data_IF_833328204358
#
_entry.id   IF_833328204358
#
_cell.length_a   1.000
_cell.length_b   1.000
_cell.length_c   1.000
_cell.angle_alpha   90.00
_cell.angle_beta   90.00
_cell.angle_gamma   90.00
#
_symmetry.space_group_name_H-M   'P 1'
#
loop_
_entity.id
_entity.type
_entity.pdbx_description
1 polymer ?
#
# COMPACT_ATOMS: atom_id res chain seq x y z
N UNK A 1 6.78 31.50 -6.54
CA UNK A 1 5.78 32.96 -6.12
C UNK A 1 6.25 33.94 -4.94
N UNK A 2 6.90 34.51 -4.63
CA UNK A 2 6.55 35.14 -3.47
C UNK A 2 5.35 35.47 -2.78
N UNK A 3 5.58 34.58 -1.61
CA UNK A 3 3.99 35.12 -0.48
C UNK A 3 4.01 36.61 -0.06
N UNK A 4 2.80 37.34 -0.71
CA UNK A 4 2.84 38.64 -0.29
C UNK A 4 2.51 38.71 1.60
N UNK A 5 3.41 38.98 2.59
CA UNK A 5 2.92 38.87 3.74
C UNK A 5 1.67 39.18 4.43
N UNK A 6 0.99 39.51 3.61
CA UNK A 6 -0.52 40.83 3.97
C UNK A 6 -1.49 39.92 3.70
N UNK A 7 -1.59 39.26 2.62
CA UNK A 7 -2.77 38.42 2.50
C UNK A 7 -2.74 36.87 2.64
N UNK A 8 -1.67 36.10 2.79
CA UNK A 8 -1.94 34.73 2.69
C UNK A 8 -0.67 34.34 3.71
N UNK A 9 -1.34 34.10 5.03
CA UNK A 9 0.35 34.28 6.21
C UNK A 9 -0.22 33.02 6.82
N UNK A 10 -0.57 31.78 6.09
CA UNK A 10 -1.14 30.59 7.03
C UNK A 10 -1.29 29.69 5.35
N UNK A 11 -0.62 29.04 5.78
CA UNK A 11 -0.93 27.51 4.63
C UNK A 11 -1.66 26.34 5.74
N UNK A 12 -2.85 25.96 5.38
CA UNK A 12 -2.87 24.56 5.85
C UNK A 12 -3.56 23.45 4.80
N UNK A 13 -2.06 22.42 4.96
CA UNK A 13 -2.70 21.15 4.51
C UNK A 13 -4.43 20.61 5.28
N UNK A 14 -4.49 20.18 4.19
CA UNK A 14 -6.12 19.31 4.29
C UNK A 14 -5.57 17.96 3.70
N UNK A 15 -5.06 17.13 4.51
CA UNK A 15 -4.99 15.63 4.47
C UNK A 15 -6.24 15.05 4.12
N UNK A 16 -6.05 13.84 3.39
CA UNK A 16 -6.79 12.78 3.28
C UNK A 16 -7.77 12.20 4.92
N UNK A 17 -8.60 11.80 4.84
CA UNK A 17 -9.93 11.73 6.23
C UNK A 17 -9.15 10.25 6.42
N UNK A 18 -9.73 10.21 8.13
CA UNK A 18 -9.00 8.67 8.87
C UNK A 18 -10.33 8.09 8.68
N UNK A 19 -10.17 6.96 8.95
CA UNK A 19 -11.45 5.87 9.03
C UNK A 19 -12.80 6.85 9.20
N UNK A 20 -12.79 7.80 10.45
CA UNK A 20 -13.93 8.34 10.91
C UNK A 20 -14.14 9.09 10.34
N UNK A 21 -13.60 10.09 9.98
CA UNK A 21 -13.34 10.51 8.70
C UNK A 21 -14.57 10.15 7.65
N UNK A 22 -14.40 9.29 6.86
CA UNK A 22 -14.73 8.73 6.14
C UNK A 22 -15.89 8.60 6.13
N UNK A 23 -16.62 7.79 7.69
CA UNK A 23 -17.94 7.08 7.97
C UNK A 23 -18.88 8.53 7.70
N UNK A 24 -17.71 9.69 8.67
CA UNK A 24 -18.87 11.10 8.75
C UNK A 24 -18.99 11.74 7.20
N UNK A 25 -18.15 11.33 6.38
CA UNK A 25 -18.24 12.32 5.41
C UNK A 25 -19.24 11.21 4.54
N UNK A 26 -18.96 10.19 4.23
CA UNK A 26 -20.06 9.02 3.90
C UNK A 26 -21.24 8.79 4.12
N UNK A 27 -21.75 9.50 5.57
CA UNK A 27 -23.14 9.94 5.93
C UNK A 27 -23.77 11.25 5.91
N UNK A 28 -23.07 12.28 4.95
CA UNK A 28 -23.14 13.59 5.15
C UNK A 28 -24.10 13.03 3.46
N UNK A 29 -22.88 12.53 2.74
CA UNK A 29 -23.25 12.30 1.08
C UNK A 29 -24.35 11.27 0.90
N UNK A 30 -24.87 10.31 1.93
CA UNK A 30 -25.72 9.70 1.68
C UNK A 30 -27.11 10.05 2.17
N UNK A 31 -27.25 11.49 2.81
CA UNK A 31 -28.17 12.12 2.90
C UNK A 31 -29.71 12.16 1.48
N UNK A 32 -30.35 11.53 1.65
CA UNK A 32 -31.55 11.50 0.64
C UNK A 32 -31.15 10.66 -0.55
N UNK A 33 -30.09 9.68 -0.57
CA UNK A 33 -29.95 8.40 -1.40
C UNK A 33 -30.99 7.23 -0.72
N UNK A 34 -31.00 6.30 -1.47
CA UNK A 34 -31.83 5.33 -0.92
C UNK A 34 -30.95 3.83 -0.97
N UNK A 35 -30.22 4.03 0.00
CA UNK A 35 -29.69 2.82 0.84
C UNK A 35 -30.33 1.86 0.89
N UNK A 36 -29.73 0.37 0.92
CA UNK A 36 -31.08 -1.17 2.00
C UNK A 36 -30.43 -0.46 3.01
N UNK A 37 -31.24 -1.17 3.65
CA UNK A 37 -31.06 -1.03 5.27
C UNK A 37 -29.53 -2.26 5.25
N UNK A 38 -28.83 -2.99 4.58
CA UNK A 38 -27.87 -3.88 4.76
C UNK A 38 -26.52 -2.82 4.50
N UNK A 39 -26.10 -2.08 3.69
CA UNK A 39 -25.35 -1.07 3.40
C UNK A 39 -24.79 -0.77 4.81
N UNK A 40 -23.79 -1.21 5.12
CA UNK A 40 -23.15 -0.38 6.12
C UNK A 40 -22.12 0.43 5.90
N UNK A 41 -22.36 1.99 6.17
CA UNK A 41 -21.29 2.84 5.51
C UNK A 41 -20.10 3.03 6.36
N UNK A 42 -19.64 2.56 7.42
CA UNK A 42 -18.79 1.60 8.21
C UNK A 42 -17.59 1.14 7.48
N UNK A 43 -18.02 -0.30 6.74
CA UNK A 43 -17.61 -1.12 6.33
C UNK A 43 -17.04 -0.54 4.71
N UNK A 44 -17.76 0.92 4.18
CA UNK A 44 -17.21 1.40 3.03
C UNK A 44 -16.13 2.05 3.48
N UNK A 45 -16.30 2.60 4.49
CA UNK A 45 -14.81 3.82 5.24
C UNK A 45 -13.93 3.12 5.28
N UNK A 46 -14.04 1.88 5.83
CA UNK A 46 -13.30 0.70 5.78
C UNK A 46 -12.34 0.32 4.51
N UNK A 47 -13.11 0.12 3.43
CA UNK A 47 -13.00 -0.08 1.90
C UNK A 47 -12.19 0.93 1.05
N UNK A 48 -12.43 2.10 1.52
CA UNK A 48 -11.83 3.07 1.29
C UNK A 48 -10.82 3.70 1.92
N UNK A 49 -9.51 3.43 1.88
CA UNK A 49 -8.54 4.13 2.70
C UNK A 49 -7.65 5.57 1.46
N UNK A 50 -7.52 6.16 2.32
CA UNK A 50 -6.78 7.27 1.35
C UNK A 50 -7.78 7.64 0.26
N UNK A 51 -9.14 7.55 0.66
CA UNK A 51 -10.08 8.56 -0.41
C UNK A 51 -10.24 9.60 -0.09
N UNK A 52 -10.51 10.51 -0.65
CA UNK A 52 -10.91 12.11 -0.42
C UNK A 52 -12.34 12.47 -0.03
N UNK A 53 -12.52 13.28 0.82
CA UNK A 53 -14.18 13.58 0.63
C UNK A 53 -15.02 13.51 -0.90
N UNK A 54 -14.26 13.70 -1.94
CA UNK A 54 -14.81 13.91 -3.60
C UNK A 54 -14.68 12.39 -3.86
N UNK A 55 -14.00 11.82 -3.58
CA UNK A 55 -13.89 10.46 -3.92
C UNK A 55 -14.86 9.83 -3.37
N UNK A 56 -15.36 9.96 -2.05
CA UNK A 56 -16.14 9.52 -1.47
C UNK A 56 -17.74 9.65 -1.65
N UNK A 57 -17.67 11.24 -2.19
CA UNK A 57 -18.96 11.63 -2.76
C UNK A 57 -19.38 11.13 -4.10
N UNK A 58 -18.41 10.53 -4.93
CA UNK A 58 -18.14 10.03 -6.28
C UNK A 58 -18.58 8.64 -6.02
N UNK A 59 -18.15 7.75 -5.09
CA UNK A 59 -18.41 6.53 -4.72
C UNK A 59 -20.08 6.48 -4.53
N UNK A 60 -20.84 7.52 -4.00
CA UNK A 60 -21.95 7.30 -3.85
C UNK A 60 -22.92 7.43 -4.58
N UNK A 61 -22.35 8.51 -6.08
CA UNK A 61 -23.28 8.84 -7.05
C UNK A 61 -22.93 8.01 -7.85
N UNK A 62 -22.01 6.75 -8.45
CA UNK A 62 -21.78 5.98 -9.13
C UNK A 62 -22.16 4.79 -8.73
N UNK A 63 -22.56 5.30 -7.35
CA UNK A 63 -23.54 3.67 -7.03
C UNK A 63 -24.93 3.91 -7.49
N UNK A 64 -25.76 5.19 -7.12
CA UNK A 64 -26.95 5.64 -7.03
C UNK A 64 -26.86 5.68 -8.84
N UNK A 65 -25.72 5.98 -9.78
CA UNK A 65 -26.00 5.58 -11.10
C UNK A 65 -26.12 4.04 -11.61
N UNK A 66 -25.07 3.36 -11.10
CA UNK A 66 -25.46 1.64 -11.37
C UNK A 66 -26.97 1.44 -10.77
N UNK A 67 -27.57 1.80 -9.94
CA UNK A 67 -28.66 1.16 -9.50
C UNK A 67 -29.99 1.73 -10.27
N UNK A 68 -29.76 2.95 -10.91
CA UNK A 68 -30.81 3.14 -11.74
C UNK A 68 -30.79 2.59 -12.94
N UNK A 69 -29.35 2.15 -13.60
CA UNK A 69 -29.28 1.65 -14.85
C UNK A 69 -29.71 0.17 -14.82
N UNK A 70 -29.90 -0.23 -13.39
CA UNK A 70 -30.35 -1.38 -13.39
C UNK A 70 -31.92 -1.66 -13.22
N UNK A 71 -32.43 -0.56 -13.44
CA UNK A 71 -33.56 -0.49 -12.74
C UNK A 71 -34.16 -1.06 -11.48
N UNK A 72 -33.23 -0.93 -10.26
CA UNK A 72 -33.73 -1.14 -9.16
C UNK A 72 -33.53 0.29 -8.31
N UNK A 73 -34.61 0.00 -7.34
CA UNK A 73 -35.26 1.26 -6.48
C UNK A 73 -34.09 1.52 -5.29
N UNK A 74 -33.17 0.68 -4.31
CA UNK A 74 -32.30 1.02 -3.85
C UNK A 74 -30.83 0.61 -3.94
N UNK A 75 -30.09 0.93 -3.51
CA UNK A 75 -28.82 1.11 -3.83
C UNK A 75 -28.27 0.10 -2.57
N UNK A 76 -27.56 -1.12 -3.11
CA UNK A 76 -27.35 -2.39 -2.51
C UNK A 76 -25.37 -1.89 -2.33
N UNK A 77 -25.07 -3.34 -1.82
CA UNK A 77 -23.30 -3.91 -1.80
C UNK A 77 -22.83 -3.91 -3.10
N UNK A 78 -23.57 -4.35 -3.92
CA UNK A 78 -22.87 -4.61 -5.13
C UNK A 78 -22.85 -3.54 -6.19
N UNK A 79 -23.81 -2.18 -5.65
CA UNK A 79 -24.01 -1.40 -6.40
C UNK A 79 -22.15 -0.44 -6.03
N UNK A 80 -22.41 -0.47 -4.57
CA UNK A 80 -21.38 0.19 -3.92
C UNK A 80 -20.01 -0.14 -4.16
N UNK A 81 -19.52 -1.70 -4.13
CA UNK A 81 -18.44 -2.29 -4.84
C UNK A 81 -17.94 -2.29 -6.20
N UNK A 82 -19.20 -2.23 -6.88
CA UNK A 82 -18.73 -1.39 -8.53
C UNK A 82 -18.34 -0.09 -8.43
N UNK A 83 -19.31 1.13 -7.73
CA UNK A 83 -19.00 2.01 -7.76
C UNK A 83 -17.17 2.32 -7.09
N UNK A 84 -17.05 1.71 -6.20
CA UNK A 84 -15.43 1.85 -5.89
C UNK A 84 -15.06 1.46 -6.55
N UNK A 85 -14.76 -0.04 -7.59
CA UNK A 85 -14.04 -0.33 -8.04
C UNK A 85 -13.73 0.52 -9.73
N UNK A 86 -14.97 1.40 -9.70
CA UNK A 86 -14.74 2.70 -11.09
C UNK A 86 -13.94 3.65 -10.44
N UNK A 87 -14.09 4.32 -9.73
CA UNK A 87 -13.01 5.64 -8.82
C UNK A 87 -12.06 4.83 -8.32
N UNK A 88 -11.55 3.83 -8.46
CA UNK A 88 -10.10 3.52 -8.17
C UNK A 88 -9.67 2.52 -9.45
N UNK A 89 -10.13 2.29 -10.64
CA UNK A 89 -9.52 1.84 -11.76
C UNK A 89 -10.46 1.62 -13.10
N UNK A 90 -11.82 2.80 -12.81
CA UNK A 90 -12.01 3.03 -13.95
C UNK A 90 -13.33 2.27 -13.72
N UNK A 91 -14.28 2.90 -15.73
CA UNK A 91 -15.35 1.99 -15.50
C UNK A 91 -14.50 0.75 -16.45
N UNK A 92 -15.69 -0.55 -16.20
CA UNK A 92 -15.18 -1.50 -17.15
C UNK A 92 -15.27 -1.64 -18.86
N UNK A 93 -14.09 -1.92 -19.30
CA UNK A 93 -14.34 -1.81 -20.54
C UNK A 93 -14.59 -3.03 -21.14
N UNK A 94 -16.31 -2.68 -21.98
CA UNK A 94 -16.52 -4.32 -22.29
C UNK A 94 -16.65 -4.53 -23.73
N UNK A 95 -16.37 -3.74 -24.58
CA UNK A 95 -15.82 -3.61 -25.88
C UNK A 95 -14.35 -4.51 -25.95
N UNK A 96 -13.35 -4.37 -25.25
CA UNK A 96 -12.36 -5.14 -25.15
C UNK A 96 -12.06 -6.12 -24.92
N UNK A 97 -12.54 -7.65 -25.84
CA UNK A 97 -12.50 -8.53 -25.94
C UNK A 97 -11.13 -9.41 -26.03
N UNK A 98 -10.59 -9.78 -25.08
CA UNK A 98 -9.25 -10.43 -24.84
C UNK A 98 -8.99 -11.84 -25.68
N UNK A 99 -8.30 -12.38 -26.39
CA UNK A 99 -7.87 -13.84 -26.86
C UNK A 99 -8.05 -14.72 -25.65
N UNK A 100 -7.95 -15.87 -25.50
CA UNK A 100 -7.39 -16.78 -24.68
C UNK A 100 -6.24 -16.51 -24.30
N UNK A 101 -5.22 -16.48 -24.73
CA UNK A 101 -3.84 -16.17 -24.39
C UNK A 101 -3.48 -15.07 -23.46
N UNK A 102 -3.87 -14.17 -23.70
CA UNK A 102 -4.10 -12.40 -23.52
C UNK A 102 -4.86 -12.82 -22.12
N UNK A 103 -5.55 -13.63 -21.71
CA UNK A 103 -6.51 -13.71 -20.49
C UNK A 103 -5.82 -14.93 -19.37
N UNK A 104 -5.21 -16.09 -20.46
CA UNK A 104 -4.08 -17.14 -19.30
C UNK A 104 -3.48 -15.75 -19.20
N UNK A 105 -2.67 -15.36 -19.85
CA UNK A 105 -1.52 -14.11 -19.22
C UNK A 105 -1.99 -13.34 -18.30
N UNK A 106 -2.79 -12.47 -18.11
CA UNK A 106 -3.71 -11.54 -17.38
C UNK A 106 -3.58 -12.17 -16.25
N UNK A 107 -4.85 -13.70 -15.91
CA UNK A 107 -4.94 -14.58 -14.74
C UNK A 107 -3.57 -14.77 -14.20
N UNK A 108 -2.38 -15.58 -14.78
CA UNK A 108 -1.59 -15.57 -14.14
C UNK A 108 -0.34 -14.43 -13.77
N UNK A 109 -1.12 -13.51 -14.17
CA UNK A 109 -0.17 -12.45 -13.87
C UNK A 109 -0.67 -11.66 -12.44
N UNK A 110 -1.92 -11.11 -12.20
CA UNK A 110 -2.81 -10.99 -11.23
C UNK A 110 -2.60 -12.14 -10.11
N UNK A 111 -2.30 -13.55 -10.44
CA UNK A 111 -2.66 -14.66 -9.63
C UNK A 111 -1.33 -14.57 -9.23
N UNK A 112 -0.17 -13.91 -9.60
CA UNK A 112 1.34 -13.75 -9.33
C UNK A 112 1.19 -12.53 -8.35
N UNK A 113 0.84 -11.45 -8.01
CA UNK A 113 0.67 -10.52 -7.10
C UNK A 113 -0.26 -11.24 -6.22
N UNK A 114 -1.28 -10.97 -6.09
CA UNK A 114 -1.72 -12.12 -5.09
C UNK A 114 -1.78 -13.28 -4.05
N UNK A 115 -0.85 -13.84 -4.95
CA UNK A 115 -0.05 -15.02 -4.30
C UNK A 115 1.42 -14.58 -3.39
N UNK A 116 1.88 -13.32 -4.33
CA UNK A 116 3.01 -12.84 -3.25
C UNK A 116 2.59 -12.29 -2.09
N UNK A 117 1.39 -11.56 -2.80
CA UNK A 117 0.67 -11.02 -1.13
C UNK A 117 0.13 -12.07 0.02
N UNK A 118 -1.00 -12.70 -0.25
CA UNK A 118 -0.61 -13.94 0.36
C UNK A 118 0.39 -14.83 0.94
N UNK A 119 1.71 -14.85 0.67
CA UNK A 119 2.64 -15.70 1.35
C UNK A 119 3.51 -14.47 1.93
N UNK A 120 3.80 -13.56 2.01
CA UNK A 120 4.46 -12.11 2.71
C UNK A 120 3.66 -12.03 3.94
N UNK A 121 4.46 -11.39 4.56
CA UNK A 121 4.15 -10.89 6.36
C UNK A 121 4.01 -9.74 6.55
N UNK A 122 4.29 -9.11 5.54
CA UNK A 122 3.81 -7.24 6.07
C UNK A 122 2.95 -6.95 4.99
N UNK A 123 2.50 -7.38 4.07
CA UNK A 123 1.24 -6.92 3.45
C UNK A 123 0.08 -6.95 3.62
N UNK A 124 -0.76 -5.99 3.09
CA UNK A 124 -2.26 -5.90 3.39
C UNK A 124 -2.80 -7.20 2.94
N UNK A 125 -3.72 -7.48 3.52
CA UNK A 125 -5.14 -8.74 2.69
C UNK A 125 -5.48 -8.57 1.31
N UNK A 126 -5.32 -9.85 0.54
CA UNK A 126 -6.12 -9.59 -0.82
C UNK A 126 -7.51 -9.46 -0.70
N UNK A 127 -8.29 -8.75 -1.17
CA UNK A 127 -9.68 -8.61 -0.66
C UNK A 127 -10.33 -8.61 -2.41
N UNK A 128 -9.74 -8.90 -3.82
CA UNK A 128 -10.57 -9.06 -4.54
C UNK A 128 -9.27 -9.32 -5.38
N UNK A 129 -9.47 -9.95 -6.71
CA UNK A 129 -8.62 -10.18 -7.57
C UNK A 129 -9.73 -10.19 -8.88
N UNK A 130 -9.57 -9.39 -9.95
CA UNK A 130 -10.26 -9.64 -11.19
C UNK A 130 -9.19 -9.61 -12.52
N UNK A 131 -9.63 -10.19 -13.85
CA UNK A 131 -9.27 -10.38 -15.04
C UNK A 131 -10.15 -9.35 -16.12
N UNK A 132 -10.71 -8.43 -15.88
CA UNK A 132 -11.78 -7.57 -16.31
C UNK A 132 -11.03 -6.24 -16.48
N UNK A 133 -11.08 -6.13 -17.96
CA UNK A 133 -10.40 -4.89 -18.13
C UNK A 133 -11.19 -3.63 -17.44
N UNK A 134 -10.30 -2.86 -17.47
CA UNK A 134 -10.63 -1.22 -16.21
C UNK A 134 -9.64 -0.15 -17.04
N UNK A 135 -10.43 0.70 -17.53
CA UNK A 135 -9.03 1.81 -17.64
C UNK A 135 -8.11 1.60 -18.59
N UNK A 136 -6.80 1.55 -18.02
CA UNK A 136 -5.38 1.03 -18.91
C UNK A 136 -5.30 -0.51 -18.79
N UNK A 137 -5.80 -0.94 -17.40
CA UNK A 137 -5.30 -2.06 -16.88
C UNK A 137 -6.44 -3.20 -17.44
N UNK A 138 -5.88 -4.56 -17.70
CA UNK A 138 -6.36 -5.79 -18.15
C UNK A 138 -7.24 -6.42 -17.17
N UNK A 139 -6.34 -6.30 -15.98
CA UNK A 139 -6.87 -6.99 -14.66
C UNK A 139 -6.35 -5.93 -13.28
N UNK A 140 -6.70 -6.28 -11.93
CA UNK A 140 -6.11 -5.93 -11.07
C UNK A 140 -6.54 -6.75 -9.73
N UNK A 141 -5.06 -6.16 -8.72
CA UNK A 141 -5.12 -7.46 -7.43
C UNK A 141 -5.31 -5.85 -6.87
N UNK A 142 -6.22 -6.46 -5.60
CA UNK A 142 -6.73 -4.95 -4.95
C UNK A 142 -6.57 -6.07 -3.49
N UNK A 143 -5.19 -5.30 -2.77
CA UNK A 143 -5.16 -5.56 -2.00
C UNK A 143 -5.21 -3.85 -0.93
N UNK A 144 -5.48 -4.40 0.07
CA UNK A 144 -6.20 -3.09 1.59
C UNK A 144 -6.46 -3.30 2.91
N UNK A 145 -5.23 -2.45 3.23
CA UNK A 145 -4.77 -1.93 4.51
C UNK A 145 -6.23 -2.51 5.39
N UNK A 146 -5.78 -3.09 6.55
CA UNK A 146 -6.98 -3.24 7.60
C UNK A 146 -7.52 -2.26 8.52
N UNK A 147 -6.20 -1.52 8.63
CA UNK A 147 -6.06 -0.17 9.13
C UNK A 147 -5.63 1.41 8.42
N UNK A 148 -5.87 2.32 8.98
CA UNK A 148 -5.27 3.27 8.45
C UNK A 148 -3.33 3.10 9.28
N UNK A 149 -2.93 3.63 7.62
CA UNK A 149 -1.22 3.81 8.34
C UNK A 149 -0.79 5.00 7.93
N UNK A 150 -0.21 5.88 8.68
CA UNK A 150 0.77 6.89 8.63
C UNK A 150 2.10 6.33 8.04
N UNK A 151 2.64 5.55 8.21
CA UNK A 151 4.27 5.40 8.24
C UNK A 151 4.28 3.72 7.43
N UNK A 152 5.31 3.76 6.47
CA UNK A 152 5.40 1.95 6.27
C UNK A 152 6.96 1.91 6.70
N UNK A 153 7.06 0.48 7.24
CA UNK A 153 8.37 0.03 7.70
C UNK A 153 9.17 -0.46 6.50
N UNK A 154 10.63 -0.46 7.05
CA UNK A 154 11.62 -1.46 5.70
C UNK A 154 11.09 -2.57 5.37
N UNK A 155 10.13 -3.34 5.80
CA UNK A 155 9.79 -4.64 5.80
C UNK A 155 8.47 -4.58 4.86
N UNK A 156 8.01 -4.12 5.19
CA UNK A 156 6.42 -3.31 4.10
C UNK A 156 7.15 -2.97 3.01
N UNK A 157 8.03 -2.35 2.61
CA UNK A 157 8.60 -1.52 1.48
C UNK A 157 9.19 -2.80 1.05
N UNK A 158 9.76 -3.66 1.39
CA UNK A 158 10.46 -4.77 0.92
C UNK A 158 9.43 -5.81 0.67
N UNK A 159 8.16 -5.68 1.30
CA UNK A 159 6.81 -6.72 0.76
C UNK A 159 6.33 -6.22 -0.70
N UNK A 160 5.78 -4.21 -0.64
CA UNK A 160 5.32 -4.11 -1.75
C UNK A 160 6.40 -4.13 -2.96
N UNK A 161 8.00 -4.29 -2.87
CA UNK A 161 8.62 -4.85 -4.08
C UNK A 161 8.71 -6.42 -4.45
N UNK A 162 8.55 -6.76 -3.83
CA UNK A 162 8.34 -8.57 -4.05
C UNK A 162 6.62 -8.79 -4.68
N UNK A 163 5.81 -7.90 -4.31
CA UNK A 163 4.45 -7.99 -4.39
C UNK A 163 4.20 -7.33 -5.61
N UNK A 164 4.98 -6.14 -6.15
CA UNK A 164 5.46 -5.31 -7.29
C UNK A 164 6.15 -6.87 -8.59
N UNK A 165 6.65 -7.60 -8.05
CA UNK A 165 7.47 -8.62 -8.80
C UNK A 165 6.76 -10.05 -9.49
N UNK A 166 5.69 -9.84 -8.67
CA UNK A 166 4.78 -11.16 -8.71
C UNK A 166 4.13 -11.71 -10.09
N UNK A 167 3.62 -10.50 -10.77
CA UNK A 167 3.06 -10.56 -12.22
C UNK A 167 3.93 -11.10 -13.09
N UNK A 168 4.98 -10.38 -12.83
CA UNK A 168 5.96 -10.00 -13.92
C UNK A 168 6.59 -11.99 -13.78
N UNK A 169 7.00 -12.37 -12.41
CA UNK A 169 7.47 -13.43 -12.03
C UNK A 169 6.32 -14.82 -12.44
N UNK A 170 4.99 -14.80 -12.29
CA UNK A 170 4.43 -15.40 -12.60
C UNK A 170 4.43 -15.97 -13.83
N UNK A 171 4.45 -14.77 -15.07
CA UNK A 171 4.41 -14.50 -16.37
C UNK A 171 5.85 -15.35 -17.08
N UNK A 172 7.00 -15.18 -16.10
CA UNK A 172 8.39 -16.12 -16.71
C UNK A 172 8.18 -17.64 -16.04
N UNK A 173 7.66 -18.12 -15.17
CA UNK A 173 7.74 -19.20 -14.63
C UNK A 173 6.58 -20.23 -15.43
N UNK A 174 5.77 -19.51 -16.29
CA UNK A 174 4.58 -20.06 -16.90
C UNK A 174 4.50 -20.69 -18.19
N UNK A 175 5.27 -18.97 -18.78
CA UNK A 175 5.36 -19.06 -20.06
C UNK A 175 6.14 -18.69 -21.02
N UNK A 176 7.63 -18.40 -19.84
CA UNK A 176 9.04 -18.44 -20.49
C UNK A 176 9.18 -17.26 -21.71
N UNK A 177 8.10 -16.55 -21.27
CA UNK A 177 7.96 -15.25 -22.43
C UNK A 177 7.56 -14.22 -21.58
N UNK A 178 7.93 -13.42 -21.19
CA UNK A 178 7.11 -12.14 -20.17
C UNK A 178 6.48 -11.07 -21.09
N UNK A 179 5.59 -10.76 -20.87
CA UNK A 179 5.10 -9.43 -21.71
C UNK A 179 5.42 -8.43 -21.21
N UNK A 180 4.77 -6.88 -21.63
CA UNK A 180 5.21 -5.54 -21.45
C UNK A 180 3.67 -5.39 -20.41
N UNK A 181 3.07 -5.98 -20.18
CA UNK A 181 1.91 -6.08 -19.14
C UNK A 181 2.65 -5.42 -17.64
N UNK A 182 3.95 -5.35 -17.29
CA UNK A 182 4.38 -5.13 -16.12
C UNK A 182 4.62 -3.97 -15.88
N UNK A 183 4.92 -3.53 -16.91
CA UNK A 183 5.91 -2.06 -17.39
C UNK A 183 5.59 -1.26 -16.26
N UNK A 184 3.78 -1.27 -15.55
CA UNK A 184 3.79 0.00 -14.40
C UNK A 184 4.17 -0.67 -12.76
N UNK A 185 4.46 -1.71 -12.87
CA UNK A 185 4.62 -2.32 -11.93
C UNK A 185 6.26 -2.51 -11.78
N UNK A 186 6.80 -2.44 -12.21
CA UNK A 186 8.49 -2.00 -12.35
C UNK A 186 8.81 -0.87 -12.14
N UNK A 187 7.92 0.15 -12.83
CA UNK A 187 8.23 1.50 -12.86
C UNK A 187 7.88 1.91 -11.04
N UNK A 188 6.80 1.44 -10.59
CA UNK A 188 6.45 1.31 -9.35
C UNK A 188 7.29 1.16 -8.11
N UNK A 189 7.95 -0.24 -8.40
CA UNK A 189 8.98 -0.95 -7.56
C UNK A 189 10.37 -0.13 -7.65
N UNK A 190 10.57 0.28 -8.93
CA UNK A 190 11.68 1.17 -9.32
C UNK A 190 11.88 2.25 -8.84
N UNK A 191 10.33 3.11 -8.45
CA UNK A 191 10.12 4.53 -7.57
C UNK A 191 10.49 4.07 -5.85
N UNK A 192 9.84 3.19 -5.67
CA UNK A 192 10.03 2.66 -4.26
C UNK A 192 11.32 2.28 -4.16
N UNK A 193 11.80 1.90 -4.18
CA UNK A 193 13.27 1.14 -4.29
C UNK A 193 14.06 2.13 -4.21
N UNK A 194 14.09 2.54 -5.69
CA UNK A 194 14.93 3.98 -4.96
C UNK A 194 14.99 5.14 -3.65
N UNK A 195 13.41 5.16 -3.60
CA UNK A 195 13.39 6.24 -1.99
C UNK A 195 13.60 5.29 -0.87
N UNK A 196 13.56 4.25 -0.96
CA UNK A 196 14.18 3.41 -0.11
C UNK A 196 16.27 4.09 0.30
N UNK A 197 16.04 4.35 -1.19
CA UNK A 197 18.05 4.50 -0.92
C UNK A 197 17.83 5.88 -0.74
N UNK A 198 17.70 6.67 -1.13
CA UNK A 198 17.60 8.52 -1.07
C UNK A 198 16.89 9.35 -0.56
N UNK A 199 15.67 8.72 0.30
CA UNK A 199 14.99 9.66 0.91
C UNK A 199 14.70 9.17 2.47
N UNK A 200 14.59 7.32 2.81
CA UNK A 200 14.50 7.29 3.89
C UNK A 200 15.24 6.40 4.81
N UNK A 201 17.05 6.52 3.97
CA UNK A 201 18.37 5.88 4.58
C UNK A 201 18.46 4.50 4.85
N UNK A 202 17.25 3.82 3.95
CA UNK A 202 17.60 1.97 4.00
C UNK A 202 18.45 1.40 3.02
N UNK A 203 19.17 2.20 3.15
CA UNK A 203 20.30 1.54 2.28
C UNK A 203 21.54 1.76 3.11
N UNK A 204 22.69 0.38 4.00
CA UNK A 204 23.81 0.52 4.40
C UNK A 204 24.92 1.31 3.77
N UNK A 205 24.54 0.83 2.06
CA UNK A 205 26.21 1.54 1.66
C UNK A 205 26.00 3.01 1.69
N UNK A 206 24.88 3.89 1.40
CA UNK A 206 24.10 5.27 1.44
C UNK A 206 24.21 5.64 2.52
N UNK A 207 23.43 5.06 4.02
CA UNK A 207 22.90 5.37 5.19
C UNK A 207 22.48 6.39 5.29
N UNK A 208 21.91 6.94 6.53
CA UNK A 208 21.27 8.00 6.66
C UNK A 208 21.45 9.26 5.73
N UNK A 209 21.68 9.12 4.63
CA UNK A 209 21.50 10.49 3.77
C UNK A 209 20.40 10.71 2.98
N UNK A 210 19.85 11.94 3.47
CA UNK A 210 18.63 12.54 1.96
C UNK A 210 19.54 12.69 1.00
N UNK A 211 19.21 12.32 -0.24
CA UNK A 211 19.65 12.38 -1.65
C UNK A 211 19.27 12.53 -2.70
N UNK A 212 17.27 12.41 -2.29
CA UNK A 212 16.34 12.93 -3.09
C UNK A 212 16.29 14.19 -3.27
N UNK A 213 15.91 15.20 -4.27
CA UNK A 213 15.62 16.46 -4.77
C UNK A 213 14.95 17.03 -3.40
N UNK A 214 15.46 18.24 -2.85
CA UNK A 214 15.14 18.52 -1.91
C UNK A 214 14.09 19.78 -2.26
N UNK A 215 12.56 19.71 -1.84
CA UNK A 215 11.86 20.72 -2.16
C UNK A 215 11.30 21.13 -3.44
N UNK A 216 11.21 20.11 -4.13
CA UNK A 216 10.03 20.37 -5.54
C UNK A 216 9.05 19.73 -5.50
N UNK A 217 8.52 19.07 -4.34
CA UNK A 217 7.40 18.38 -4.30
C UNK A 217 6.30 19.17 -3.40
N UNK A 218 6.95 20.26 -2.70
CA UNK A 218 5.35 20.78 -1.93
C UNK A 218 4.43 22.10 -3.02
N UNK A 219 5.08 22.26 -4.07
CA UNK A 219 4.23 23.24 -5.09
C UNK A 219 4.02 23.03 -6.51
N UNK A 220 4.56 21.82 -6.71
CA UNK A 220 4.05 20.71 -8.56
C UNK A 220 4.77 21.81 -9.27
N UNK A 221 5.76 22.27 -9.39
CA UNK A 221 6.56 23.47 -10.50
C UNK A 221 7.82 23.07 -10.10
N UNK A 222 8.13 21.87 -10.89
CA UNK A 222 9.44 21.48 -11.09
C UNK A 222 9.84 20.81 -11.89
N UNK A 223 9.20 20.47 -13.10
CA UNK A 223 10.01 19.15 -14.02
C UNK A 223 11.19 19.86 -14.78
N UNK A 224 12.67 20.43 -13.53
CA UNK A 224 13.59 20.96 -14.10
C UNK A 224 15.11 19.65 -13.62
N UNK A 225 15.51 19.28 -14.22
CA UNK A 225 16.83 18.65 -13.59
C UNK A 225 17.17 19.61 -13.32
N UNK A 226 17.15 19.81 -11.61
CA UNK A 226 18.27 20.52 -10.75
C UNK A 226 20.05 20.20 -10.86
N UNK A 227 20.73 20.48 -10.02
CA UNK A 227 22.01 19.74 -10.69
C UNK A 227 22.41 18.94 -9.67
N UNK A 228 22.17 17.92 -9.52
CA UNK A 228 22.18 16.98 -8.80
C UNK A 228 23.04 17.12 -7.52
N UNK A 229 22.44 16.90 -6.45
CA UNK A 229 23.20 17.33 -5.22
C UNK A 229 24.22 16.54 -4.58
N UNK A 230 24.63 15.61 -5.47
CA UNK A 230 25.61 14.53 -5.05
C UNK A 230 26.94 13.39 -6.32
N UNK A 231 28.13 12.98 -6.00
CA UNK A 231 29.10 12.78 -6.91
C UNK A 231 28.36 11.75 -7.64
N UNK A 232 29.21 11.81 -8.80
CA UNK A 232 28.67 10.59 -10.02
C UNK A 232 28.98 9.00 -9.49
N UNK A 233 30.31 9.23 -8.62
CA UNK A 233 30.22 7.62 -7.36
C UNK A 233 29.02 7.30 -7.15
N UNK A 234 28.54 8.24 -6.03
CA UNK A 234 27.48 8.12 -5.30
C UNK A 234 26.08 8.06 -5.71
N UNK A 235 26.23 8.39 -7.49
CA UNK A 235 25.18 8.26 -8.25
C UNK A 235 25.28 6.42 -8.84
N UNK A 236 26.29 6.12 -8.94
CA UNK A 236 26.95 4.74 -9.35
C UNK A 236 26.17 3.66 -8.38
N UNK A 237 26.49 3.80 -6.90
CA UNK A 237 25.99 3.27 -5.88
C UNK A 237 24.44 3.69 -5.88
N UNK A 238 23.96 4.49 -5.61
CA UNK A 238 22.53 4.66 -5.66
C UNK A 238 21.64 3.51 -6.79
N UNK A 239 22.14 3.75 -8.11
CA UNK A 239 21.97 2.81 -8.81
C UNK A 239 21.99 1.18 -8.95
N UNK A 240 23.78 0.97 -8.14
CA UNK A 240 23.50 -0.47 -7.89
C UNK A 240 22.68 -0.78 -6.35
N UNK A 241 22.41 -0.03 -5.63
CA UNK A 241 21.73 -0.23 -4.54
C UNK A 241 19.94 -0.58 -5.06
N UNK A 242 19.55 0.23 -5.86
CA UNK A 242 18.03 0.04 -6.03
C UNK A 242 18.15 -1.52 -7.31
N UNK A 243 19.01 -1.34 -7.70
CA UNK A 243 19.42 -2.99 -8.61
C UNK A 243 19.66 -3.76 -7.77
N UNK A 244 20.27 -3.96 -6.73
CA UNK A 244 19.82 -4.92 -5.99
C UNK A 244 19.18 -5.26 -4.84
N UNK A 245 18.13 -4.50 -4.86
CA UNK A 245 16.68 -4.20 -4.35
C UNK A 245 15.42 -4.95 -5.03
N UNK A 246 15.42 -4.60 -6.50
CA UNK A 246 14.41 -5.40 -7.37
C UNK A 246 15.33 -6.36 -7.81
N UNK A 247 16.02 -6.99 -7.93
CA UNK A 247 17.00 -8.29 -8.48
C UNK A 247 16.41 -9.27 -6.99
N UNK A 248 16.78 -8.70 -5.69
CA UNK A 248 16.27 -9.58 -4.55
C UNK A 248 14.94 -9.87 -4.21
N UNK A 249 14.23 -8.49 -4.17
CA UNK A 249 12.61 -9.24 -4.50
C UNK A 249 12.17 -9.81 -5.70
N UNK A 250 12.52 -9.57 -6.77
CA UNK A 250 12.38 -10.85 -8.16
C UNK A 250 13.05 -12.08 -7.53
N UNK A 251 13.90 -12.60 -6.84
CA UNK A 251 14.03 -13.86 -6.35
C UNK A 251 13.74 -14.63 -5.62
N UNK A 252 13.11 -13.42 -4.65
CA UNK A 252 12.22 -13.87 -3.26
C UNK A 252 10.51 -14.21 -3.89
N UNK A 253 10.12 -13.40 -4.75
CA UNK A 253 9.00 -13.49 -5.50
C UNK A 253 9.25 -14.84 -6.07
N UNK A 254 10.39 -15.32 -6.96
CA UNK A 254 10.34 -16.46 -7.97
C UNK A 254 9.91 -17.71 -6.54
N UNK A 255 10.89 -17.67 -5.61
CA UNK A 255 10.87 -18.90 -4.89
C UNK A 255 9.82 -18.66 -3.62
N UNK A 256 8.54 -17.55 -3.65
CA UNK A 256 7.51 -17.90 -3.46
C UNK A 256 6.26 -18.38 -4.66
N UNK A 257 6.41 -17.74 -5.78
CA UNK A 257 5.30 -18.52 -6.18
C UNK A 257 6.10 -19.74 -6.92
N UNK A 258 7.37 -20.40 -6.93
CA UNK A 258 7.44 -22.00 -7.05
C UNK A 258 7.37 -22.92 -6.17
N UNK A 259 7.11 -22.26 -4.55
CA UNK A 259 6.88 -23.04 -3.67
C UNK A 259 5.74 -23.35 -3.83
N UNK A 260 4.46 -22.63 -4.10
CA UNK A 260 3.55 -22.48 -3.96
C UNK A 260 2.56 -22.51 -5.44
N UNK A 261 3.34 -23.27 -6.74
CA UNK A 261 3.02 -23.13 -8.03
C UNK A 261 1.35 -23.81 -8.17
N UNK A 262 0.97 -24.81 -7.32
CA UNK A 262 -0.18 -25.47 -7.38
C UNK A 262 -1.03 -24.88 -7.15
N UNK A 263 -1.43 -23.38 -6.36
CA UNK A 263 -2.01 -22.73 -5.85
C UNK A 263 -2.32 -21.57 -6.78
N UNK A 264 -0.96 -21.13 -7.45
CA UNK A 264 -1.19 -20.22 -8.58
C UNK A 264 -1.96 -21.06 -9.82
N UNK A 265 -1.75 -21.74 -9.71
CA UNK A 265 -2.70 -23.07 -11.01
C UNK A 265 -3.71 -22.47 -10.53
N UNK A 266 -4.69 -23.08 -9.80
CA UNK A 266 -6.07 -23.43 -9.20
C UNK A 266 -5.83 -21.80 -9.04
N UNK A 267 -5.26 -20.64 -8.67
CA UNK A 267 -6.33 -19.24 -8.89
C UNK A 267 -6.65 -18.70 -10.00
N UNK A 268 -5.34 -18.71 -11.05
CA UNK A 268 -5.75 -18.80 -12.26
C UNK A 268 -6.30 -19.51 -12.65
N UNK A 269 -7.04 -20.63 -12.80
CA UNK A 269 -8.04 -21.79 -13.50
C UNK A 269 -8.84 -21.31 -12.64
N UNK A 270 -10.03 -20.50 -11.71
CA UNK A 270 -10.62 -19.73 -11.05
C UNK A 270 -11.14 -18.67 -11.58
N UNK A 271 -9.81 -17.64 -12.05
CA UNK A 271 -10.12 -16.66 -12.83
C UNK A 271 -10.69 -16.67 -13.68
N UNK A 272 -10.02 -17.87 -14.63
CA UNK A 272 -10.36 -18.25 -16.22
C UNK A 272 -12.00 -18.47 -16.14
N UNK A 273 -11.86 -19.09 -14.91
CA UNK A 273 -13.94 -19.61 -14.92
C UNK A 273 -14.71 -18.25 -14.49
N UNK A 274 -14.35 -17.89 -13.20
CA UNK A 274 -15.15 -16.50 -12.85
C UNK A 274 -14.74 -14.98 -13.00
N UNK A 275 -13.19 -14.66 -14.05
CA UNK A 275 -13.03 -13.90 -14.08
C UNK A 275 -13.12 -12.70 -12.84
N UNK A 276 -13.52 -12.95 -11.69
CA UNK A 276 -13.48 -11.96 -10.13
C UNK A 276 -13.70 -13.19 -9.31
N UNK A 277 -12.80 -12.73 -7.99
CA UNK A 277 -12.70 -13.55 -7.18
C UNK A 277 -12.61 -12.66 -6.20
N UNK A 278 -13.71 -12.79 -4.78
CA UNK A 278 -13.87 -11.90 -3.68
C UNK A 278 -12.87 -12.60 -2.66
N UNK A 279 -13.22 -11.86 -1.57
CA UNK A 279 -12.04 -12.07 -0.60
C UNK A 279 -12.71 -13.86 0.40
N UNK A 280 -13.79 -13.80 0.08
CA UNK A 280 -14.27 -15.20 1.24
C UNK A 280 -13.23 -16.41 -0.04
N UNK A 281 -13.67 -16.70 -1.73
CA UNK A 281 -12.82 -17.17 -2.02
C UNK A 281 -11.57 -17.40 -2.43
N UNK A 282 -10.69 -15.68 -2.18
CA UNK A 282 -9.43 -16.11 -1.64
C UNK A 282 -8.89 -16.58 -0.78
N UNK A 283 -9.89 -16.69 0.44
CA UNK A 283 -9.35 -17.32 1.46
C UNK A 283 -9.27 -18.89 1.35
N UNK A 284 -10.26 -19.28 0.82
CA UNK A 284 -9.85 -20.71 0.75
C UNK A 284 -9.07 -21.03 0.17
N UNK A 285 -8.61 -20.41 -1.26
CA UNK A 285 -7.44 -20.44 -2.30
C UNK A 285 -6.31 -20.96 -1.06
N UNK A 286 -6.03 -19.53 -0.83
CA UNK A 286 -4.77 -19.42 0.47
C UNK A 286 -4.51 -19.76 1.36
N UNK A 287 -5.66 -20.96 1.71
CA UNK A 287 -5.60 -22.03 2.83
C UNK A 287 -4.47 -22.41 3.23
N UNK A 288 -3.60 -22.77 2.43
CA UNK A 288 -2.94 -23.69 2.27
C UNK A 288 -1.37 -23.29 1.70
N UNK A 289 -1.13 -21.73 1.77
CA UNK A 289 -0.03 -20.91 0.93
C UNK A 289 1.09 -21.12 2.28
N UNK A 290 2.32 -21.07 1.70
CA UNK A 290 3.73 -21.61 2.17
C UNK A 290 4.15 -19.90 2.51
N UNK A 291 4.21 -19.52 3.75
CA UNK A 291 4.85 -18.48 4.05
C UNK A 291 6.03 -17.99 3.45
N UNK A 292 6.42 -17.24 2.82
CA UNK A 292 7.73 -16.64 3.05
C UNK A 292 8.27 -16.51 4.68
N UNK A 293 9.71 -16.94 4.53
CA UNK A 293 10.16 -16.84 5.45
C UNK A 293 10.46 -15.41 6.39
N UNK A 294 10.33 -15.21 7.92
CA UNK A 294 11.06 -14.12 8.22
C UNK A 294 12.06 -13.36 8.00
N UNK A 295 11.65 -11.85 7.83
CA UNK A 295 13.13 -11.38 7.31
C UNK A 295 13.74 -11.40 8.69
N UNK A 296 15.62 -11.46 8.68
CA UNK A 296 16.76 -11.04 9.59
C UNK A 296 16.16 -9.80 9.87
N UNK A 297 16.54 -9.46 11.34
CA UNK A 297 16.44 -8.18 12.03
C UNK A 297 17.77 -6.83 11.43
N UNK A 298 17.11 -6.08 10.32
CA UNK A 298 17.74 -5.26 9.99
C UNK A 298 18.57 -3.73 10.95
N UNK A 299 19.62 -4.61 10.91
CA UNK A 299 20.63 -3.27 12.07
C UNK A 299 21.58 -2.98 11.62
N UNK A 300 21.33 -1.38 10.99
CA UNK A 300 22.63 -0.43 10.33
C UNK A 300 23.92 -0.34 11.11
N UNK A 301 24.55 -0.40 10.64
CA UNK A 301 26.15 -1.01 11.33
C UNK A 301 25.99 -2.30 12.36
N UNK A 302 25.50 -3.24 11.52
CA UNK A 302 25.56 -4.04 12.90
C UNK A 302 26.55 -4.91 13.60
N UNK A 303 28.11 -4.27 13.20
CA UNK A 303 29.37 -4.48 13.95
C UNK A 303 29.60 -3.06 14.63
N UNK A 304 28.47 -2.19 14.47
CA UNK A 304 28.81 -0.69 15.54
C UNK A 304 27.98 -0.93 16.82
N UNK A 305 27.11 -2.22 16.74
CA UNK A 305 25.92 -2.57 17.45
C UNK A 305 26.50 -2.43 18.96
N UNK A 306 26.09 -1.64 19.81
CA UNK A 306 26.19 -1.57 21.81
C UNK A 306 26.36 -2.83 21.85
N UNK A 307 27.73 -3.70 22.18
CA UNK A 307 27.57 -5.03 23.04
C UNK A 307 26.48 -4.75 24.30
N UNK A 308 25.74 -6.13 23.74
CA UNK A 308 24.67 -5.56 24.97
C UNK A 308 23.32 -5.20 25.11
N UNK A 309 23.33 -4.77 23.71
CA UNK A 309 21.86 -4.04 23.28
C UNK A 309 20.80 -4.86 22.70
N UNK A 310 19.93 -5.25 23.73
CA UNK A 310 19.12 -5.93 23.09
C UNK A 310 18.39 -5.21 22.54
N UNK A 311 17.40 -5.80 21.86
CA UNK A 311 16.03 -4.79 20.86
C UNK A 311 14.88 -5.31 22.14
N UNK A 312 14.57 -4.66 22.96
CA UNK A 312 13.43 -4.75 23.83
C UNK A 312 12.10 -4.16 22.94
N UNK A 313 11.18 -5.22 23.47
CA UNK A 313 9.58 -4.46 22.84
C UNK A 313 9.48 -3.13 23.58
N UNK A 314 8.55 -2.30 22.45
CA UNK A 314 8.91 -0.56 22.67
C UNK A 314 7.47 -0.62 23.12
N UNK A 315 7.43 0.60 24.33
CA UNK A 315 6.53 1.00 25.14
C UNK A 315 5.31 0.94 24.65
N UNK A 316 4.24 0.40 25.45
CA UNK A 316 2.55 0.63 25.14
C UNK A 316 2.35 -0.62 23.63
N UNK A 317 2.99 -1.19 23.04
CA UNK A 317 2.79 -2.26 22.76
C UNK A 317 2.46 -3.65 23.46
N UNK A 318 1.49 -4.57 23.58
CA UNK A 318 1.39 -5.59 24.48
C UNK A 318 1.99 -6.86 23.78
N UNK A 319 3.33 -7.28 23.92
CA UNK A 319 3.50 -8.32 23.54
C UNK A 319 3.18 -9.46 24.62
N UNK A 320 2.79 -10.63 24.37
CA UNK A 320 2.65 -11.52 24.81
C UNK A 320 4.13 -12.25 26.18
N UNK A 321 5.01 -11.36 25.75
CA UNK A 321 6.21 -12.09 26.81
C UNK A 321 6.52 -10.67 27.83
N UNK A 322 6.58 -10.71 28.60
CA UNK A 322 6.82 -9.59 29.53
C UNK A 322 8.15 -8.88 29.37
N UNK A 323 8.22 -7.46 28.82
CA UNK A 323 9.53 -6.50 28.59
C UNK A 323 9.82 -6.65 29.95
N UNK A 324 11.34 -6.71 29.96
CA UNK A 324 11.82 -6.04 31.20
C UNK A 324 12.76 -4.60 30.71
N UNK A 325 13.04 -3.86 31.25
CA UNK A 325 13.84 -2.62 30.67
C UNK A 325 15.32 -3.11 31.22
N UNK A 326 16.51 -3.75 30.53
CA UNK A 326 17.72 -4.10 30.98
C UNK A 326 18.03 -2.04 31.48
N UNK A 327 18.34 -2.80 32.83
CA UNK A 327 19.24 -0.89 33.68
C UNK A 327 19.94 -1.06 33.15
N UNK A 328 20.33 0.44 32.36
CA UNK A 328 22.03 0.60 31.46
C UNK A 328 22.37 1.47 32.66
N UNK A 329 23.53 0.73 33.05
CA UNK A 329 24.62 0.73 34.08
C UNK A 329 25.27 2.52 33.72
N UNK A 330 24.95 3.23 34.53
CA UNK A 330 25.97 4.55 34.50
C UNK A 330 24.56 6.12 34.06
N UNK A 331 23.35 5.82 33.52
CA UNK A 331 22.83 6.60 33.20
C UNK A 331 21.58 7.42 34.53
N UNK A 332 21.93 7.74 35.45
CA UNK A 332 20.60 8.60 36.04
C UNK A 332 20.07 9.21 35.73
N UNK A 333 18.13 8.52 35.35
CA UNK A 333 17.36 8.92 34.90
C UNK A 333 16.54 9.36 35.86
N UNK A 334 16.88 10.21 36.76
CA UNK A 334 15.70 11.56 37.70
C UNK A 334 14.77 11.75 36.87
N UNK A 335 13.26 11.39 37.53
CA UNK A 335 12.71 11.75 36.82
C UNK A 335 12.51 13.51 36.24
N UNK A 336 12.40 13.46 34.61
CA UNK A 336 12.19 15.07 34.53
C UNK A 336 11.07 15.61 35.07
N UNK A 337 11.26 16.23 36.46
CA UNK A 337 10.06 17.15 36.70
C UNK A 337 9.13 17.75 35.82
N UNK A 338 8.00 17.37 35.36
CA UNK A 338 7.03 17.78 34.84
C UNK A 338 6.71 19.12 35.55
N UNK A 339 7.03 20.02 35.53
CA UNK A 339 6.82 21.91 35.52
C UNK A 339 5.52 21.97 35.53
N UNK A 340 4.60 22.25 36.45
CA UNK A 340 2.85 21.56 36.81
C UNK A 340 2.13 22.89 36.02
N UNK A 341 1.46 22.39 35.50
CA UNK A 341 0.26 22.86 35.41
C UNK A 341 -0.91 23.13 36.66
N UNK A 342 -0.37 24.28 37.52
CA UNK A 342 -0.86 24.83 38.76
C UNK A 342 -1.73 26.28 37.99
N UNK A 343 -3.04 26.12 38.33
CA UNK A 343 -3.40 27.58 38.54
C UNK A 343 -3.82 27.99 37.77
N UNK A 344 -5.35 27.77 36.89
CA UNK A 344 -6.44 29.47 36.83
C UNK A 344 -7.38 29.34 37.86
N UNK A 345 -7.08 30.30 38.46
CA UNK A 345 -8.36 30.04 39.98
C UNK A 345 -9.41 31.00 39.01
N UNK A 346 -10.78 30.32 38.94
CA UNK A 346 -11.91 31.11 38.69
C UNK A 346 -11.93 32.24 39.28
N UNK A 347 -12.08 33.79 38.88
CA UNK A 347 -12.67 35.08 40.16
C UNK A 347 -14.36 34.87 39.53
N UNK A 348 -15.06 35.06 40.68
CA UNK A 348 -16.20 35.45 39.88
C UNK A 348 -16.40 37.04 40.12
N UNK A 349 -16.78 37.78 39.14
CA UNK A 349 -17.46 38.85 39.35
C UNK A 349 -18.15 39.31 38.02
#
# INVERSE_FOLDING_TARGET
>A
MTQCPSRFDRQIAVEAPDLKGREAILKVHAQGKPLTAQVDLRQIAKRTPGFTGADLANVLNEAALLTARSNMQFIDDRAIDEAIDRVIAGPQKRTRVMNDHDKAVTAYHEGGHALAAAALNYTDPVTKVTILPRGRALGYTMVMPTEDRFNKTRNQLLDDLVYSMGGRVAEEIVFRDPSTGPANDIQQATKTARAMVTDYGMSDRIGMVKLGDADTEAFGHGSGEGPRAFSDETAAIIDEEVRRLLDNAMREAWEILTNNRAILDTLAARLLEKETLDEAQLAQIFKDVVKAPERPVWNYQADAAVPGARLGNPVGIKAEDEWKPVPVQGIDVSPIDVIGASGVEEEQE
#
